data_IF_371664171879
#
_entry.id   IF_371664171879
#
_cell.length_a   1.000
_cell.length_b   1.000
_cell.length_c   1.000
_cell.angle_alpha   90.00
_cell.angle_beta   90.00
_cell.angle_gamma   90.00
#
_symmetry.space_group_name_H-M   'P 1'
#
loop_
_entity.id
_entity.type
_entity.pdbx_description
1 polymer ?
#
# COMPACT_ATOMS: atom_id res chain seq x y z
N UNK A 1 4.42 -46.67 -7.91
CA UNK A 1 3.96 -46.27 -8.26
C UNK A 1 3.30 -45.18 -7.44
N UNK A 2 3.92 -43.63 -7.71
CA UNK A 2 3.89 -42.50 -7.30
C UNK A 2 2.32 -41.84 -6.96
N UNK A 3 1.78 -41.77 -5.93
CA UNK A 3 1.10 -40.79 -5.37
C UNK A 3 1.13 -39.36 -5.54
N UNK A 4 0.80 -38.99 -6.84
CA UNK A 4 0.85 -37.00 -6.66
C UNK A 4 -0.28 -36.52 -5.37
N UNK A 5 0.55 -36.02 -4.32
CA UNK A 5 0.33 -34.94 -3.19
C UNK A 5 -0.37 -33.79 -3.54
N UNK A 6 -1.49 -34.00 -3.50
CA UNK A 6 -2.44 -32.52 -4.03
C UNK A 6 -1.96 -31.36 -3.40
N UNK A 7 -1.07 -30.74 -3.62
CA UNK A 7 -0.81 -29.21 -2.71
C UNK A 7 -2.20 -28.59 -2.25
N UNK A 8 -2.83 -28.86 -1.30
CA UNK A 8 -4.04 -27.73 -0.74
C UNK A 8 -3.14 -26.25 -1.18
N UNK A 9 -3.99 -26.01 -1.54
CA UNK A 9 -3.00 -24.12 -1.77
C UNK A 9 -4.05 -23.41 -0.86
N UNK A 10 -3.56 -21.94 -0.60
CA UNK A 10 -4.55 -21.29 0.03
C UNK A 10 -5.76 -21.31 -0.44
N UNK A 11 -7.14 -21.68 0.23
CA UNK A 11 -8.26 -20.84 -0.25
C UNK A 11 -8.51 -19.88 -0.44
N UNK A 12 -9.14 -18.86 -0.90
CA UNK A 12 -8.82 -17.11 -0.98
C UNK A 12 -10.06 -16.62 -0.33
N UNK A 13 -10.47 -17.28 1.28
CA UNK A 13 -11.10 -17.00 2.10
C UNK A 13 -10.19 -16.57 3.38
N UNK A 14 -9.00 -16.11 3.35
CA UNK A 14 -8.43 -15.34 4.50
C UNK A 14 -7.96 -13.87 4.06
N UNK A 15 -8.73 -13.12 3.72
CA UNK A 15 -8.69 -11.74 3.96
C UNK A 15 -9.28 -11.48 5.47
N UNK A 16 -8.25 -11.49 6.04
CA UNK A 16 -8.05 -11.15 7.50
C UNK A 16 -8.66 -10.06 8.20
N UNK A 17 -9.87 -10.05 8.32
CA UNK A 17 -10.84 -9.26 9.03
C UNK A 17 -9.92 -8.54 10.09
N UNK A 18 -8.49 -7.65 9.81
CA UNK A 18 -8.44 -6.87 10.71
C UNK A 18 -9.37 -5.28 10.64
N UNK A 19 -9.77 -4.97 11.48
CA UNK A 19 -10.60 -3.78 12.20
C UNK A 19 -11.19 -2.79 10.74
N UNK A 20 -11.26 -1.97 10.69
CA UNK A 20 -11.73 -0.54 9.08
C UNK A 20 -10.36 -0.22 9.75
N UNK A 21 -9.57 -0.60 8.83
CA UNK A 21 -8.00 0.12 8.27
C UNK A 21 -8.80 1.47 7.99
N UNK A 22 -7.62 2.36 8.46
CA UNK A 22 -7.65 3.25 8.52
C UNK A 22 -7.54 3.49 7.10
N UNK A 23 -8.41 4.55 5.94
CA UNK A 23 -8.12 4.60 4.75
C UNK A 23 -8.30 3.93 3.99
N UNK A 24 -8.29 2.39 3.74
CA UNK A 24 -8.75 2.11 3.05
C UNK A 24 -9.91 0.66 3.54
N UNK A 25 -10.99 1.04 2.41
CA UNK A 25 -12.04 0.11 2.63
C UNK A 25 -12.63 -1.47 1.97
N UNK A 26 -12.61 -2.02 2.71
CA UNK A 26 -12.69 -3.54 1.93
C UNK A 26 -13.99 -3.65 0.44
N UNK A 27 -14.33 -2.74 -0.02
CA UNK A 27 -15.17 -2.35 -0.90
C UNK A 27 -14.24 -1.39 -2.25
N UNK A 28 -12.96 -1.53 -2.05
CA UNK A 28 -11.76 -0.53 -2.90
C UNK A 28 -11.65 1.11 -3.11
N UNK A 29 -12.62 1.95 -1.81
CA UNK A 29 -12.92 3.17 -1.89
C UNK A 29 -11.74 3.17 -0.82
N UNK A 30 -10.86 4.49 -1.08
CA UNK A 30 -10.61 5.48 0.27
C UNK A 30 -11.04 6.34 0.97
N UNK A 31 -10.57 6.58 2.31
CA UNK A 31 -10.61 8.13 2.80
C UNK A 31 -9.80 8.86 2.58
N UNK A 32 -9.50 9.65 1.24
CA UNK A 32 -8.68 10.66 1.39
C UNK A 32 -8.64 10.93 2.47
N UNK A 33 -8.73 11.78 4.04
CA UNK A 33 -8.45 12.17 4.49
C UNK A 33 -7.24 11.55 4.99
N UNK A 34 -6.73 10.31 5.05
CA UNK A 34 -5.85 9.41 5.59
C UNK A 34 -4.98 9.43 5.18
N UNK A 35 -4.71 10.29 3.71
CA UNK A 35 -3.64 10.05 3.06
C UNK A 35 -2.54 11.52 3.17
N UNK A 36 -3.56 12.76 3.90
CA UNK A 36 -3.15 13.98 3.76
C UNK A 36 -2.23 13.73 4.39
N UNK A 37 -1.05 14.71 4.27
CA UNK A 37 0.45 15.53 5.48
C UNK A 37 -0.12 16.64 5.83
N UNK A 38 0.94 17.34 6.62
CA UNK A 38 0.83 18.73 6.67
C UNK A 38 1.68 19.67 5.52
N UNK A 39 1.51 20.55 5.51
CA UNK A 39 2.26 21.52 4.71
C UNK A 39 3.30 21.31 4.69
N UNK A 40 4.33 20.85 3.07
CA UNK A 40 5.59 20.83 2.74
C UNK A 40 6.09 19.53 3.72
N UNK A 41 5.57 19.00 3.91
CA UNK A 41 6.00 17.38 4.44
C UNK A 41 5.89 16.23 3.85
N UNK A 42 5.27 16.31 2.40
CA UNK A 42 5.08 15.32 1.74
C UNK A 42 5.99 15.11 0.50
N UNK A 43 6.20 14.14 0.47
CA UNK A 43 7.77 13.35 -0.55
C UNK A 43 7.63 12.57 -1.50
N UNK A 44 7.55 13.10 -3.09
CA UNK A 44 7.36 12.31 -3.84
C UNK A 44 8.22 11.53 -4.34
N UNK A 45 8.41 10.30 -5.22
CA UNK A 45 9.31 9.35 -5.31
C UNK A 45 8.96 8.69 -6.53
N UNK A 46 9.73 7.99 -7.59
CA UNK A 46 8.96 6.91 -8.52
C UNK A 46 10.06 6.41 -8.98
N UNK A 47 10.11 4.91 -8.84
CA UNK A 47 11.34 3.64 -9.42
C UNK A 47 10.88 2.88 -9.76
N UNK A 48 11.66 1.83 -10.63
CA UNK A 48 11.11 0.50 -11.60
C UNK A 48 12.13 -0.67 -10.78
N UNK A 49 12.44 -0.35 -9.14
CA UNK A 49 13.30 -1.18 -8.70
C UNK A 49 12.79 -2.25 -8.12
N UNK A 50 11.17 -2.21 -8.35
CA UNK A 50 10.30 -3.47 -7.36
C UNK A 50 10.49 -3.22 -5.61
N UNK A 51 10.23 -1.95 -5.67
CA UNK A 51 10.57 -1.53 -4.13
C UNK A 51 11.83 -1.72 -3.91
N UNK A 52 12.88 -2.31 -4.52
CA UNK A 52 14.43 -2.94 -3.17
C UNK A 52 15.06 -1.40 -3.67
N UNK A 53 15.36 -0.81 -2.48
CA UNK A 53 16.13 1.02 -2.61
C UNK A 53 15.62 1.91 -3.04
N UNK A 54 14.35 1.76 -3.84
CA UNK A 54 13.21 2.98 -3.85
C UNK A 54 12.83 3.93 -2.97
N UNK A 55 11.83 2.95 -2.37
CA UNK A 55 10.85 3.39 -1.90
C UNK A 55 11.80 3.47 0.12
N UNK A 56 12.57 2.94 0.53
CA UNK A 56 13.32 2.95 1.47
C UNK A 56 14.52 3.96 1.46
N UNK A 57 15.06 4.19 0.40
CA UNK A 57 16.00 5.47 0.29
C UNK A 57 15.24 7.17 0.62
N UNK A 58 13.99 7.17 -0.44
CA UNK A 58 12.89 8.29 -0.46
C UNK A 58 12.24 8.52 0.89
N UNK A 59 12.60 6.90 1.97
CA UNK A 59 11.83 7.20 2.87
C UNK A 59 12.92 7.82 4.10
N UNK A 60 13.99 7.20 4.16
CA UNK A 60 15.33 8.23 4.54
C UNK A 60 15.57 9.60 4.66
N UNK A 61 15.36 9.52 3.00
CA UNK A 61 15.54 11.71 2.74
C UNK A 61 14.24 11.85 3.66
N UNK A 62 12.97 11.21 3.32
CA UNK A 62 11.81 12.00 3.45
C UNK A 62 11.76 12.44 5.28
N UNK A 63 12.22 11.57 5.96
CA UNK A 63 12.65 11.68 7.79
C UNK A 63 13.35 12.44 7.38
N UNK A 64 14.82 12.71 7.05
CA UNK A 64 15.59 13.45 7.13
C UNK A 64 15.24 14.88 7.19
N UNK A 65 14.32 15.52 6.17
CA UNK A 65 13.81 16.65 6.03
C UNK A 65 12.24 17.02 6.51
N UNK A 66 12.17 16.31 7.65
CA UNK A 66 10.64 16.02 8.25
C UNK A 66 9.97 15.84 7.18
N UNK A 67 9.50 15.28 6.72
CA UNK A 67 8.39 15.07 5.74
C UNK A 67 8.25 13.31 5.58
N UNK A 68 7.47 13.13 4.76
CA UNK A 68 6.79 11.45 4.80
C UNK A 68 6.68 11.46 3.84
N UNK A 69 7.20 9.47 3.02
CA UNK A 69 6.66 9.25 1.64
C UNK A 69 4.75 8.95 2.27
N UNK A 70 4.32 8.65 1.21
CA UNK A 70 3.13 7.84 0.53
C UNK A 70 3.15 6.28 1.87
N UNK A 71 3.89 5.74 1.72
CA UNK A 71 4.01 3.97 2.64
C UNK A 71 4.82 4.45 4.22
N UNK A 72 5.50 5.17 4.08
CA UNK A 72 5.62 5.89 5.51
C UNK A 72 4.48 6.40 6.42
N UNK A 73 3.20 7.02 5.48
CA UNK A 73 2.48 7.79 6.08
C UNK A 73 1.25 6.71 6.52
N UNK A 74 1.28 5.63 5.26
CA UNK A 74 0.23 4.38 5.49
C UNK A 74 0.71 3.13 7.02
N UNK A 75 2.32 3.59 6.74
CA UNK A 75 2.58 2.51 7.57
C UNK A 75 2.32 3.30 9.68
N UNK A 76 2.56 4.53 9.74
CA UNK A 76 2.67 5.28 10.63
C UNK A 76 0.69 5.59 10.77
N UNK A 77 -0.04 5.44 10.07
CA UNK A 77 -1.31 5.54 10.06
C UNK A 77 -2.44 4.08 9.84
N UNK A 78 -1.52 3.06 10.16
CA UNK A 78 -1.65 1.24 10.22
C UNK A 78 -2.66 1.60 8.84
N UNK A 79 -2.33 1.85 7.52
CA UNK A 79 -3.22 1.75 6.19
C UNK A 79 -2.76 1.00 5.89
N UNK A 80 -3.58 -0.10 5.42
CA UNK A 80 -3.21 -1.57 4.41
C UNK A 80 -3.77 -1.13 3.12
N UNK A 81 -3.09 -1.32 1.97
CA UNK A 81 -3.53 -1.33 0.28
C UNK A 81 -3.34 -2.47 0.25
N UNK A 82 -4.50 -2.49 -1.14
CA UNK A 82 -3.89 -3.89 -1.48
C UNK A 82 -2.89 -3.40 -2.38
N UNK A 83 -2.69 -5.44 -2.37
CA UNK A 83 -1.49 -5.63 -3.46
C UNK A 83 -1.12 -4.69 -4.76
N UNK A 84 0.00 -4.24 -4.93
CA UNK A 84 0.05 -3.49 -6.44
C UNK A 84 -0.29 -4.19 -7.46
N UNK A 85 -1.33 -4.38 -8.51
CA UNK A 85 -1.65 -5.46 -9.36
C UNK A 85 -1.99 -4.24 -10.95
N UNK A 86 -1.22 -4.06 -11.65
CA UNK A 86 -1.72 -3.49 -13.09
C UNK A 86 -2.51 -3.94 -13.92
N UNK A 87 -3.02 -5.37 -13.87
CA UNK A 87 -3.59 -5.72 -14.68
C UNK A 87 -5.53 -5.96 -13.73
N UNK A 88 -5.48 -5.49 -12.49
CA UNK A 88 -6.83 -5.07 -11.44
C UNK A 88 -7.42 -3.08 -11.70
N UNK A 89 -8.12 -3.27 -12.48
CA UNK A 89 -8.00 -1.45 -12.74
C UNK A 89 -8.60 -0.97 -11.40
N UNK A 90 -9.59 -1.63 -10.47
CA UNK A 90 -9.71 -1.30 -9.09
C UNK A 90 -8.58 -1.17 -8.00
N UNK A 91 -7.80 -1.93 -8.18
CA UNK A 91 -6.51 -1.85 -7.30
C UNK A 91 -5.58 -0.50 -7.91
N UNK A 92 -5.50 -0.42 -9.44
CA UNK A 92 -4.77 1.01 -9.84
C UNK A 92 -5.73 1.94 -9.45
N UNK A 93 -7.18 2.06 -9.83
CA UNK A 93 -7.64 3.03 -8.91
C UNK A 93 -7.47 3.68 -7.72
N UNK A 94 -7.67 2.33 -6.63
CA UNK A 94 -6.76 2.79 -5.44
C UNK A 94 -5.71 3.49 -5.17
N UNK A 95 -4.55 3.25 -5.54
CA UNK A 95 -3.71 3.27 -5.53
C UNK A 95 -3.51 4.89 -6.62
N UNK A 96 -3.79 4.82 -7.08
CA UNK A 96 -3.96 6.30 -7.96
C UNK A 96 -4.81 7.68 -6.82
N UNK A 97 -5.93 7.10 -5.98
CA UNK A 97 -6.74 7.54 -5.51
C UNK A 97 -5.95 8.28 -4.23
N UNK A 98 -5.22 7.08 -3.40
CA UNK A 98 -4.11 7.41 -2.07
C UNK A 98 -3.63 8.49 -2.57
N UNK A 99 -3.04 8.34 -4.12
CA UNK A 99 -1.70 8.77 -4.30
C UNK A 99 -1.80 10.85 -4.70
N UNK A 100 -3.50 10.75 -4.63
CA UNK A 100 -3.82 11.83 -5.49
C UNK A 100 -4.03 12.82 -3.74
N UNK A 101 -4.64 12.20 -2.93
CA UNK A 101 -5.38 12.29 -1.68
C UNK A 101 -4.37 13.48 -0.86
#
# INVERSE_FOLDING_TARGET
MEHPEEFSGPTPDNALSLGPTPGFHPDGTIDPTAFKTASDEAFFWSGRSNGIGGADVAGVYASDFGGTTLEQLMERRGIEMPEWNPDDPDVVGTWKAASAA
#
